data_IF_222696682121
#
_entry.id   IF_222696682121
#
_cell.length_a   1.000
_cell.length_b   1.000
_cell.length_c   1.000
_cell.angle_alpha   90.00
_cell.angle_beta   90.00
_cell.angle_gamma   90.00
#
_symmetry.space_group_name_H-M   'P 1'
#
loop_
_entity.id
_entity.type
_entity.pdbx_description
1 polymer ?
#
# COMPACT_ATOMS: atom_id res chain seq x y z
N UNK A 1 -4.12 -0.57 -24.45
CA UNK A 1 -3.06 -1.81 -25.31
C UNK A 1 -1.89 -1.03 -24.57
N UNK A 2 -1.26 -1.50 -23.60
CA UNK A 2 -0.18 -0.53 -22.95
C UNK A 2 1.19 -1.43 -23.88
N UNK A 3 1.83 -0.24 -24.71
CA UNK A 3 2.79 -0.30 -25.22
C UNK A 3 4.07 -0.64 -24.67
N UNK A 4 4.59 -2.00 -24.53
CA UNK A 4 5.68 -2.33 -23.96
C UNK A 4 6.71 -1.45 -24.92
N UNK A 5 7.75 -0.88 -23.68
CA UNK A 5 9.11 -0.36 -23.90
C UNK A 5 10.13 -1.45 -24.76
N UNK A 6 10.56 -0.72 -25.76
CA UNK A 6 11.37 -1.48 -26.79
C UNK A 6 12.85 -1.99 -25.53
N UNK A 7 13.37 -0.88 -24.80
CA UNK A 7 14.26 -0.30 -24.09
C UNK A 7 14.18 -1.21 -22.82
N UNK A 8 14.06 -2.38 -22.59
CA UNK A 8 13.76 -3.30 -21.45
C UNK A 8 14.95 -3.05 -20.45
N UNK A 9 16.56 -3.67 -21.26
CA UNK A 9 17.64 -3.60 -20.41
C UNK A 9 18.04 -2.23 -19.96
N UNK A 10 17.64 -1.02 -20.60
CA UNK A 10 17.99 0.20 -20.08
C UNK A 10 16.86 0.72 -19.30
N UNK A 11 16.05 0.22 -19.56
CA UNK A 11 14.81 0.84 -17.95
C UNK A 11 15.56 -0.06 -16.64
N UNK A 12 15.97 -1.18 -17.05
CA UNK A 12 16.09 -1.96 -15.85
C UNK A 12 17.21 -1.19 -15.13
N UNK A 13 18.29 -0.78 -15.39
CA UNK A 13 19.56 -0.87 -15.48
C UNK A 13 18.87 1.04 -14.73
N UNK A 14 18.21 1.64 -14.99
CA UNK A 14 17.70 3.21 -14.87
C UNK A 14 17.01 2.82 -13.47
N UNK A 15 16.23 1.67 -13.21
CA UNK A 15 15.55 1.78 -12.23
C UNK A 15 16.45 0.96 -10.78
N UNK A 16 17.74 0.34 -11.30
CA UNK A 16 18.59 0.10 -10.09
C UNK A 16 19.34 1.01 -10.24
N UNK A 17 20.31 1.82 -10.46
CA UNK A 17 20.62 2.74 -10.57
C UNK A 17 19.93 4.01 -9.29
N UNK A 18 18.68 4.16 -10.05
CA UNK A 18 17.85 4.62 -8.63
C UNK A 18 17.61 3.95 -6.95
N UNK A 19 17.25 2.61 -7.43
CA UNK A 19 17.50 2.23 -6.39
C UNK A 19 18.82 2.40 -4.95
N UNK A 20 19.58 2.29 -5.88
CA UNK A 20 21.17 2.27 -4.82
C UNK A 20 21.34 4.03 -4.68
N UNK A 21 20.67 4.67 -4.66
CA UNK A 21 20.42 6.00 -4.60
C UNK A 21 19.27 6.70 -3.47
N UNK A 22 18.58 5.47 -2.88
CA UNK A 22 17.33 5.61 -1.81
C UNK A 22 17.33 4.14 -0.94
N UNK A 23 17.04 4.86 0.32
CA UNK A 23 16.89 3.72 1.37
C UNK A 23 16.25 2.31 1.11
N UNK A 24 15.89 1.43 1.33
CA UNK A 24 15.55 0.30 1.25
C UNK A 24 15.02 -0.44 2.65
N UNK A 25 13.73 0.01 2.87
CA UNK A 25 13.14 -0.74 3.84
C UNK A 25 12.40 -1.88 3.56
N UNK A 26 13.29 -3.07 4.44
CA UNK A 26 12.71 -4.57 3.96
C UNK A 26 11.16 -4.99 4.62
N UNK A 27 10.63 -5.78 4.84
CA UNK A 27 9.10 -6.00 5.36
C UNK A 27 10.23 -7.04 6.46
N UNK A 28 9.67 -6.78 7.39
CA UNK A 28 9.81 -7.97 8.55
C UNK A 28 8.27 -8.31 9.35
N UNK A 29 8.84 -8.89 10.21
CA UNK A 29 7.76 -9.21 11.36
C UNK A 29 6.99 -8.40 11.86
N UNK A 30 7.31 -7.17 12.63
CA UNK A 30 7.17 -6.41 12.90
C UNK A 30 5.93 -5.14 11.75
N UNK A 31 6.79 -5.30 10.47
CA UNK A 31 5.91 -4.74 9.45
C UNK A 31 4.42 -5.65 9.02
N UNK A 32 4.87 -7.30 9.42
CA UNK A 32 3.42 -7.67 9.43
C UNK A 32 2.42 -7.85 9.98
N UNK A 33 2.66 -7.61 11.42
CA UNK A 33 1.86 -7.43 12.56
C UNK A 33 1.08 -5.91 11.90
N UNK A 34 1.80 -5.03 11.77
CA UNK A 34 1.07 -3.94 11.47
C UNK A 34 0.29 -3.66 10.74
N UNK A 35 0.67 -4.61 9.01
CA UNK A 35 -0.28 -4.79 7.96
C UNK A 35 -1.13 -5.67 8.53
N UNK A 36 -1.04 -6.27 9.16
CA UNK A 36 -2.39 -7.68 9.22
C UNK A 36 -3.36 -6.91 10.37
N UNK A 37 -3.49 -6.07 11.21
CA UNK A 37 -3.66 -4.80 12.13
C UNK A 37 -4.52 -3.73 11.11
N UNK A 38 -3.74 -3.14 10.16
CA UNK A 38 -4.33 -2.24 9.19
C UNK A 38 -5.53 -2.57 8.56
N UNK A 39 -5.07 -4.33 7.41
CA UNK A 39 -5.61 -5.03 6.98
C UNK A 39 -7.42 -5.34 7.79
N UNK A 40 -6.82 -5.81 8.88
CA UNK A 40 -8.23 -6.32 9.70
C UNK A 40 -9.35 -4.49 9.66
N UNK A 41 -8.55 -3.73 10.11
CA UNK A 41 -9.12 -2.17 10.58
C UNK A 41 -10.06 -1.74 9.14
N UNK A 42 -9.25 -1.78 7.70
CA UNK A 42 -9.67 -1.56 6.77
C UNK A 42 -11.19 -2.77 6.49
N UNK A 43 -10.69 -4.29 6.46
CA UNK A 43 -12.08 -4.90 6.50
C UNK A 43 -13.35 -4.61 7.29
N UNK A 44 -12.85 -4.13 8.22
CA UNK A 44 -14.24 -3.63 9.56
C UNK A 44 -14.84 -2.70 9.06
N UNK A 45 -14.03 -1.91 8.44
CA UNK A 45 -15.09 -0.74 8.68
C UNK A 45 -15.28 -0.62 6.71
N UNK A 46 -14.91 -1.24 5.96
CA UNK A 46 -15.43 -1.19 4.71
C UNK A 46 -16.70 -2.29 4.22
N UNK A 47 -16.47 -3.36 4.80
CA UNK A 47 -16.75 -4.73 4.56
C UNK A 47 -18.72 -4.42 4.97
N UNK A 48 -19.37 -5.29 4.12
CA UNK A 48 -20.33 -5.55 4.72
C UNK A 48 -20.88 -5.59 5.97
N UNK A 49 -21.88 -5.06 6.74
CA UNK A 49 -22.40 -5.42 8.16
C UNK A 49 -23.28 -7.10 7.81
N UNK A 50 -23.79 -7.26 7.08
CA UNK A 50 -24.50 -8.08 6.82
C UNK A 50 -23.56 -9.45 6.57
N UNK A 51 -23.94 -10.52 7.34
CA UNK A 51 -23.18 -11.53 7.91
C UNK A 51 -22.83 -12.34 6.57
N UNK A 52 -24.04 -12.53 5.17
CA UNK A 52 -23.92 -13.52 4.41
C UNK A 52 -22.69 -12.66 3.31
N UNK A 53 -23.33 -11.26 2.95
CA UNK A 53 -22.11 -10.55 2.11
C UNK A 53 -21.20 -10.48 2.11
N UNK A 54 -20.64 -10.22 3.84
CA UNK A 54 -19.70 -9.82 4.76
C UNK A 54 -18.58 -11.25 4.29
N UNK A 55 -18.78 -12.29 4.35
CA UNK A 55 -18.83 -13.89 3.95
C UNK A 55 -17.79 -13.67 2.48
N UNK A 56 -18.34 -13.08 1.99
CA UNK A 56 -17.99 -13.20 0.14
C UNK A 56 -17.15 -12.07 -0.22
N UNK A 57 -17.04 -11.49 1.00
CA UNK A 57 -16.25 -10.13 0.56
C UNK A 57 -14.86 -10.38 0.76
N UNK A 58 -14.00 -9.25 -0.04
CA UNK A 58 -12.74 -9.50 -0.41
C UNK A 58 -12.22 -8.20 -0.10
N UNK A 59 -10.61 -8.34 0.28
CA UNK A 59 -10.02 -6.47 -0.05
C UNK A 59 -9.91 -5.92 -1.53
N UNK A 60 -10.02 -6.56 -2.30
CA UNK A 60 -10.18 -6.22 -4.03
C UNK A 60 -11.22 -5.86 -3.75
N UNK A 61 -12.78 -6.38 -3.48
CA UNK A 61 -14.04 -6.16 -3.77
C UNK A 61 -13.84 -4.47 -3.09
N UNK A 62 -13.55 -4.58 -2.22
CA UNK A 62 -13.26 -3.26 -1.49
C UNK A 62 -12.41 -2.04 -1.66
N UNK A 63 -11.95 -2.30 -3.04
CA UNK A 63 -10.87 -1.51 -3.52
C UNK A 63 -9.44 -1.05 -2.88
N UNK A 64 -9.21 -2.16 -2.17
CA UNK A 64 -7.51 -1.96 -2.13
C UNK A 64 -6.72 -3.27 -2.27
N UNK A 65 -5.47 -3.09 -2.24
CA UNK A 65 -4.72 -3.38 -2.76
C UNK A 65 -3.79 -4.32 -1.69
N UNK A 66 -3.18 -5.21 -1.38
CA UNK A 66 -2.28 -5.29 -0.74
C UNK A 66 -0.67 -4.97 -0.12
N UNK A 67 -0.63 -4.30 -1.62
CA UNK A 67 1.02 -4.00 -1.61
C UNK A 67 0.74 -2.43 -0.96
N UNK A 68 -0.35 -1.75 -1.05
CA UNK A 68 -0.71 -0.95 -0.68
C UNK A 68 -1.03 -0.90 0.57
N UNK A 69 -1.59 -1.57 1.40
CA UNK A 69 -1.82 -1.68 2.80
C UNK A 69 -0.04 -2.16 3.24
N UNK A 70 0.59 -2.93 2.35
CA UNK A 70 2.37 -3.38 3.03
C UNK A 70 2.95 -1.87 2.97
N UNK A 71 2.95 -1.04 1.97
CA UNK A 71 3.72 0.28 1.69
C UNK A 71 3.19 1.34 3.37
N UNK A 72 1.98 1.08 3.67
CA UNK A 72 1.34 1.73 4.45
C UNK A 72 1.81 1.15 6.00
N UNK A 73 2.01 0.55 6.43
CA UNK A 73 2.50 -0.76 7.31
C UNK A 73 3.89 -0.55 7.18
N UNK A 74 4.48 0.04 6.12
CA UNK A 74 6.17 -0.35 6.48
C UNK A 74 6.50 1.48 6.56
N UNK A 75 5.84 2.45 6.46
CA UNK A 75 6.28 3.59 6.44
C UNK A 75 5.70 4.09 7.96
N UNK A 76 4.66 3.29 8.51
CA UNK A 76 4.20 3.89 9.85
C UNK A 76 5.56 3.21 11.19
N UNK A 77 5.91 2.18 10.85
CA UNK A 77 6.86 1.08 11.46
C UNK A 77 8.23 1.90 11.37
N UNK A 78 8.56 2.97 10.01
CA UNK A 78 9.70 3.58 9.61
C UNK A 78 9.33 5.02 10.49
N UNK A 79 8.18 5.37 10.82
CA UNK A 79 7.63 6.83 10.94
C UNK A 79 7.91 7.48 10.03
N UNK A 80 7.59 7.58 8.68
CA UNK A 80 8.15 7.66 7.19
C UNK A 80 6.71 8.82 7.30
N UNK A 81 6.48 9.45 6.37
CA UNK A 81 5.60 10.14 5.66
C UNK A 81 5.68 9.64 3.94
N UNK A 82 4.46 9.14 4.31
CA UNK A 82 4.22 8.61 2.85
C UNK A 82 3.40 9.89 1.55
N UNK A 83 4.30 9.61 0.53
CA UNK A 83 3.99 10.71 -0.36
C UNK A 83 3.37 10.40 -1.52
N UNK A 84 2.23 9.93 -2.03
CA UNK A 84 1.53 10.01 -2.87
C UNK A 84 -0.02 10.36 -3.42
N UNK A 85 0.03 10.31 -5.02
CA UNK A 85 -1.54 11.04 -5.28
C UNK A 85 -2.74 9.60 -5.63
N UNK A 86 -2.50 8.70 -5.14
CA UNK A 86 -3.07 7.58 -5.10
C UNK A 86 -4.45 8.02 -3.71
N UNK A 87 -5.60 8.28 -3.90
CA UNK A 87 -6.66 8.30 -3.19
C UNK A 87 -7.07 7.61 -2.40
N UNK A 88 -6.74 6.16 -2.58
CA UNK A 88 -6.91 4.96 -1.97
C UNK A 88 -6.27 4.82 -0.38
N UNK A 89 -4.93 5.84 -0.60
CA UNK A 89 -4.44 6.06 0.90
C UNK A 89 -5.08 6.85 2.05
N UNK A 90 -6.05 7.90 1.57
CA UNK A 90 -6.64 8.64 2.07
C UNK A 90 -7.56 8.12 2.86
N UNK A 91 -8.16 6.58 1.80
CA UNK A 91 -9.30 6.13 2.76
C UNK A 91 -8.63 4.92 4.01
N UNK A 92 -7.61 4.69 3.41
CA UNK A 92 -6.40 3.66 4.88
C UNK A 92 -6.21 4.95 5.63
N UNK A 93 -5.96 5.99 5.69
CA UNK A 93 -5.51 7.19 6.43
C UNK A 93 -6.93 6.91 7.63
N UNK A 94 -8.20 7.04 6.84
CA UNK A 94 -9.45 7.03 7.52
C UNK A 94 -9.58 5.72 8.81
N UNK A 95 -8.93 5.07 8.84
CA UNK A 95 -9.24 4.06 9.83
C UNK A 95 -7.86 2.74 10.37
N UNK A 96 -6.53 4.20 10.04
CA UNK A 96 -5.04 4.11 10.51
C UNK A 96 -4.58 5.17 10.27
N UNK A 97 -4.32 5.85 11.08
CA UNK A 97 -4.06 7.30 10.82
C UNK A 97 -2.13 7.23 10.54
N UNK A 98 -1.99 8.03 9.90
CA UNK A 98 -0.39 7.98 9.76
C UNK A 98 -0.07 8.96 8.80
N UNK A 99 1.41 9.64 8.38
CA UNK A 99 1.81 10.74 7.58
C UNK A 99 1.85 10.85 6.36
N UNK A 100 0.47 11.42 5.66
CA UNK A 100 0.29 11.42 4.48
C UNK A 100 0.53 12.27 3.32
N UNK A 101 1.26 12.99 2.54
CA UNK A 101 1.22 14.18 1.58
C UNK A 101 0.49 13.45 0.17
N UNK A 102 0.13 14.65 -0.75
CA UNK A 102 0.34 14.41 -1.82
C UNK A 102 0.72 16.12 -2.55
N UNK A 103 1.76 15.82 -3.55
CA UNK A 103 2.47 16.88 -4.03
C UNK A 103 2.14 17.21 -5.48
N UNK A 104 1.31 16.91 -5.69
CA UNK A 104 0.65 17.12 -6.96
C UNK A 104 -0.58 17.73 -6.63
#
# INVERSE_FOLDING_TARGET
MTNKSLKAVQNRIAVEAFLTNVDLHFIDEETAIIYSGIKASVFNQFAPKDKNKRRHTSMSHLGFTDHDLWIVATAIQHELTLVSTDSDFKRINQVQPFSWESWM
#
